data_IF_787565778439
#
_entry.id   IF_787565778439
#
_cell.length_a   1.000
_cell.length_b   1.000
_cell.length_c   1.000
_cell.angle_alpha   90.00
_cell.angle_beta   90.00
_cell.angle_gamma   90.00
#
_symmetry.space_group_name_H-M   'P 1'
#
loop_
_entity.id
_entity.type
_entity.pdbx_description
1 polymer ?
#
# COMPACT_ATOMS: atom_id res chain seq x y z
N UNK A 1 -89.56 25.82 -2.02
CA UNK A 1 -88.47 26.88 -1.79
C UNK A 1 -87.32 25.82 -1.57
N UNK A 2 -86.25 25.53 -2.06
CA UNK A 2 -84.87 24.79 -1.52
C UNK A 2 -83.88 24.84 -2.49
N UNK A 3 -83.17 26.15 -1.88
CA UNK A 3 -81.59 26.11 -2.60
C UNK A 3 -80.86 25.16 -2.84
N UNK A 4 -79.80 24.93 -3.57
CA UNK A 4 -79.29 25.34 -4.66
C UNK A 4 -79.34 24.31 -5.40
N UNK A 5 -79.36 24.41 -6.65
CA UNK A 5 -78.74 24.16 -8.18
C UNK A 5 -78.03 24.69 -9.36
N UNK A 6 -77.02 24.46 -10.26
CA UNK A 6 -76.20 23.33 -10.38
C UNK A 6 -75.07 23.60 -11.16
N UNK A 7 -74.21 23.11 -11.74
CA UNK A 7 -74.21 21.82 -12.10
C UNK A 7 -72.75 21.42 -12.63
N UNK A 8 -71.93 20.25 -12.53
CA UNK A 8 -70.61 20.03 -13.39
C UNK A 8 -70.64 18.64 -14.20
N UNK A 9 -70.62 18.55 -15.52
CA UNK A 9 -70.09 17.26 -16.30
C UNK A 9 -69.11 17.37 -16.91
N UNK A 10 -68.87 15.85 -17.24
CA UNK A 10 -68.20 14.73 -18.55
C UNK A 10 -66.38 15.66 -18.60
N UNK A 11 -65.82 14.13 -18.66
CA UNK A 11 -64.46 14.18 -19.23
C UNK A 11 -63.03 14.47 -18.12
N UNK A 12 -62.25 12.68 -18.32
CA UNK A 12 -61.31 12.74 -18.65
C UNK A 12 -60.76 13.23 -20.08
N UNK A 13 -59.23 12.84 -19.68
CA UNK A 13 -58.20 12.41 -19.61
C UNK A 13 -56.85 12.67 -19.42
N UNK A 14 -55.97 11.97 -18.93
CA UNK A 14 -54.29 11.50 -19.59
C UNK A 14 -53.25 12.14 -18.56
N UNK A 15 -52.15 11.40 -18.75
CA UNK A 15 -51.42 12.00 -17.72
C UNK A 15 -50.16 12.60 -18.65
N UNK A 16 -48.74 13.23 -18.53
CA UNK A 16 -47.86 13.54 -18.92
C UNK A 16 -46.64 14.04 -17.71
N UNK A 17 -45.56 14.51 -18.49
CA UNK A 17 -44.54 14.35 -17.35
C UNK A 17 -44.59 15.61 -16.57
N UNK A 18 -43.90 15.56 -15.52
CA UNK A 18 -43.79 16.98 -14.70
C UNK A 18 -42.37 17.78 -15.41
N UNK A 19 -42.39 18.33 -16.30
CA UNK A 19 -40.70 18.96 -16.05
C UNK A 19 -40.40 20.17 -14.99
N UNK A 20 -38.87 20.28 -15.01
CA UNK A 20 -38.28 20.78 -13.94
C UNK A 20 -37.93 22.06 -14.66
N UNK A 21 -38.70 23.11 -13.89
CA UNK A 21 -38.03 24.31 -14.48
C UNK A 21 -36.29 24.63 -14.29
N UNK A 22 -35.95 25.45 -15.14
CA UNK A 22 -34.50 26.11 -14.97
C UNK A 22 -33.98 26.88 -13.76
N UNK A 23 -33.03 26.97 -12.82
CA UNK A 23 -33.11 27.96 -11.83
C UNK A 23 -32.13 28.84 -12.99
N UNK A 24 -32.33 30.61 -12.81
CA UNK A 24 -31.53 31.94 -13.25
C UNK A 24 -31.00 32.50 -12.61
N UNK A 25 -31.18 32.48 -11.28
CA UNK A 25 -30.19 32.71 -10.33
C UNK A 25 -28.60 32.50 -9.34
N UNK A 26 -28.32 31.99 -10.40
CA UNK A 26 -26.24 31.78 -10.03
C UNK A 26 -26.01 32.42 -11.14
N UNK A 27 -25.85 33.77 -11.02
CA UNK A 27 -24.71 34.60 -11.83
C UNK A 27 -23.01 34.12 -11.03
N UNK A 28 -22.34 34.67 -12.01
CA UNK A 28 -21.13 34.19 -11.53
C UNK A 28 -19.93 34.84 -10.63
N UNK A 29 -20.22 35.19 -9.52
CA UNK A 29 -18.96 35.86 -8.68
C UNK A 29 -18.70 35.28 -7.22
N UNK A 30 -18.60 33.82 -6.91
CA UNK A 30 -17.74 33.30 -6.15
C UNK A 30 -16.36 32.65 -6.16
N UNK A 31 -15.51 33.79 -5.45
CA UNK A 31 -13.86 33.34 -5.65
C UNK A 31 -13.58 32.95 -4.30
N UNK A 32 -13.87 31.61 -3.44
CA UNK A 32 -14.06 31.76 -2.60
C UNK A 32 -12.99 30.43 -1.78
N UNK A 33 -13.20 29.48 -2.66
CA UNK A 33 -12.26 28.53 -1.93
C UNK A 33 -11.20 27.80 -2.96
N UNK A 34 -9.83 28.13 -2.64
CA UNK A 34 -8.73 27.59 -2.74
C UNK A 34 -8.50 26.21 -1.47
N UNK A 35 -8.72 24.91 -1.83
CA UNK A 35 -7.95 24.34 -0.98
C UNK A 35 -6.71 24.03 -0.83
N UNK A 36 -6.00 24.34 0.20
CA UNK A 36 -4.56 24.81 0.90
C UNK A 36 -3.76 23.36 0.86
N UNK A 37 -3.40 22.51 -0.53
CA UNK A 37 -2.91 21.53 -0.37
C UNK A 37 -1.49 22.22 -0.27
N UNK A 38 -0.65 22.08 0.81
CA UNK A 38 0.15 22.03 1.23
C UNK A 38 1.57 20.95 0.78
N UNK A 39 1.62 21.26 -0.57
CA UNK A 39 2.85 20.32 -1.25
C UNK A 39 3.94 20.70 -0.92
N UNK A 40 4.71 19.78 0.23
CA UNK A 40 6.02 20.48 0.92
C UNK A 40 7.20 20.46 0.26
N UNK A 41 6.85 20.22 -1.53
CA UNK A 41 7.90 21.01 -2.79
C UNK A 41 7.11 21.09 -3.66
N UNK A 42 6.77 21.60 -4.61
CA UNK A 42 6.52 21.46 -6.43
C UNK A 42 7.42 20.46 -7.12
N UNK A 43 6.63 19.54 -7.67
CA UNK A 43 6.85 18.37 -7.99
C UNK A 43 7.69 18.35 -9.11
N UNK A 44 8.63 17.99 -9.32
CA UNK A 44 9.67 18.22 -10.76
C UNK A 44 8.92 17.49 -12.04
N UNK A 45 8.37 18.55 -13.22
CA UNK A 45 7.97 17.64 -14.12
C UNK A 45 8.49 16.10 -15.33
N UNK A 46 9.97 16.26 -14.68
CA UNK A 46 10.64 15.10 -14.91
C UNK A 46 10.01 13.95 -14.00
N UNK A 47 9.19 14.29 -13.07
CA UNK A 47 9.01 12.72 -12.19
C UNK A 47 7.84 12.34 -13.27
N UNK A 48 7.11 12.95 -14.14
CA UNK A 48 5.96 12.45 -14.69
C UNK A 48 6.59 11.65 -16.21
N UNK A 49 7.60 11.89 -16.47
CA UNK A 49 8.53 11.06 -17.61
C UNK A 49 8.39 10.02 -17.69
N UNK A 50 8.02 8.95 -17.36
CA UNK A 50 7.89 7.61 -17.07
C UNK A 50 8.42 7.10 -18.63
N UNK A 51 9.55 5.77 -17.77
CA UNK A 51 10.54 4.97 -19.22
C UNK A 51 9.55 3.73 -19.59
N UNK A 52 9.64 3.16 -20.73
CA UNK A 52 8.63 2.14 -21.48
C UNK A 52 10.16 0.99 -21.47
N UNK A 53 9.45 0.29 -20.87
CA UNK A 53 10.17 -1.17 -21.19
C UNK A 53 9.00 -2.34 -20.86
N UNK A 54 9.44 -3.26 -22.48
CA UNK A 54 8.42 -4.54 -22.15
C UNK A 54 6.89 -3.84 -22.52
N UNK A 55 6.54 -2.48 -23.16
CA UNK A 55 5.49 -2.43 -23.26
C UNK A 55 4.81 -1.80 -21.98
N UNK A 56 5.40 -1.83 -20.93
CA UNK A 56 5.18 -1.30 -19.10
C UNK A 56 5.53 0.01 -19.19
N UNK A 57 4.79 0.89 -18.49
CA UNK A 57 5.61 2.08 -18.01
C UNK A 57 6.36 1.87 -16.51
N UNK A 58 7.70 2.43 -16.57
CA UNK A 58 8.09 2.27 -15.19
C UNK A 58 8.89 4.31 -14.51
N UNK A 59 8.64 3.82 -13.51
CA UNK A 59 9.09 4.86 -12.39
C UNK A 59 10.24 5.86 -13.21
N UNK A 60 10.29 6.90 -13.28
CA UNK A 60 11.61 8.34 -13.92
C UNK A 60 12.38 8.85 -12.55
N UNK A 61 11.41 8.98 -11.41
CA UNK A 61 11.80 9.19 -10.01
C UNK A 61 12.93 7.64 -9.70
N UNK A 62 14.23 7.68 -9.42
CA UNK A 62 14.60 6.40 -8.79
C UNK A 62 14.68 5.51 -9.91
N UNK A 63 14.70 5.76 -10.95
CA UNK A 63 15.26 4.55 -12.33
C UNK A 63 15.71 3.77 -11.57
N UNK A 64 15.35 2.02 -11.75
CA UNK A 64 16.06 0.78 -11.32
C UNK A 64 15.55 0.35 -10.07
N UNK A 65 15.82 0.87 -9.23
CA UNK A 65 15.73 0.95 -7.90
C UNK A 65 13.88 0.03 -7.56
N UNK A 66 13.35 0.20 -8.28
CA UNK A 66 11.42 -0.58 -8.35
C UNK A 66 11.32 -1.31 -9.37
N UNK A 67 10.88 -2.50 -9.27
CA UNK A 67 10.63 -3.30 -10.67
C UNK A 67 9.04 -3.61 -10.62
N UNK A 68 8.46 -2.55 -9.87
CA UNK A 68 6.94 -2.80 -10.59
C UNK A 68 6.92 -1.68 -11.37
N UNK A 69 5.83 -2.06 -12.29
CA UNK A 69 5.49 -1.02 -13.58
C UNK A 69 4.66 -0.30 -12.72
N UNK A 70 4.53 1.41 -13.51
CA UNK A 70 3.97 1.92 -13.26
C UNK A 70 2.68 2.62 -14.32
N UNK A 71 1.99 2.16 -14.73
CA UNK A 71 1.15 1.94 -15.66
C UNK A 71 -0.43 2.03 -15.20
N UNK A 72 -1.48 3.20 -15.69
CA UNK A 72 -2.96 3.36 -15.43
C UNK A 72 -3.42 2.07 -15.05
N UNK A 73 -2.80 0.62 -16.21
CA UNK A 73 -3.93 -0.44 -15.20
C UNK A 73 -3.55 -1.19 -14.00
N UNK A 74 -2.10 -0.53 -12.98
CA UNK A 74 -1.93 -0.76 -12.00
C UNK A 74 -2.34 0.29 -10.88
N UNK A 75 -2.08 1.49 -11.15
CA UNK A 75 -3.15 2.57 -11.02
C UNK A 75 -4.31 2.47 -10.09
N UNK A 76 -5.34 1.83 -10.91
CA UNK A 76 -6.65 1.59 -11.10
C UNK A 76 -6.88 1.05 -9.59
N UNK A 77 -7.59 1.23 -8.29
CA UNK A 77 -7.78 0.62 -6.95
C UNK A 77 -8.88 -0.79 -7.30
N UNK A 78 -7.24 -1.60 -6.99
CA UNK A 78 -7.58 -2.80 -6.46
C UNK A 78 -7.93 -3.19 -5.57
N UNK A 79 -9.32 -4.21 -5.33
CA UNK A 79 -9.66 -4.17 -4.10
C UNK A 79 -8.89 -4.43 -2.66
N UNK A 80 -8.96 -3.62 -1.96
CA UNK A 80 -7.98 -4.12 -0.76
C UNK A 80 -6.72 -3.76 -0.69
N UNK A 81 -6.11 -3.60 -1.67
CA UNK A 81 -4.64 -3.34 -1.26
C UNK A 81 -4.34 -1.75 -1.57
N UNK A 82 -4.20 -0.94 -0.06
CA UNK A 82 -3.29 0.26 -0.21
C UNK A 82 -1.22 -0.07 -0.21
N UNK A 83 -0.67 0.72 -0.94
CA UNK A 83 0.54 0.42 -0.70
C UNK A 83 1.42 1.55 0.21
N UNK A 84 0.57 2.36 0.77
CA UNK A 84 0.77 3.32 1.51
C UNK A 84 1.62 3.34 2.72
N UNK A 85 3.12 4.09 2.79
CA UNK A 85 3.20 4.09 4.15
C UNK A 85 1.65 5.71 4.70
N UNK A 86 1.65 5.12 6.03
CA UNK A 86 0.55 6.16 6.36
C UNK A 86 1.04 6.48 7.95
N UNK A 87 1.15 7.60 7.80
CA UNK A 87 1.48 8.40 9.21
C UNK A 87 0.52 8.84 9.71
N UNK A 88 -0.16 8.82 10.74
CA UNK A 88 -1.20 9.42 11.18
C UNK A 88 -1.31 9.80 12.62
N UNK A 89 -1.98 10.59 13.22
CA UNK A 89 -2.42 10.80 14.61
C UNK A 89 -3.75 10.07 15.28
N UNK A 90 -4.01 8.94 14.27
CA UNK A 90 -4.99 7.78 15.50
C UNK A 90 -4.38 6.82 14.70
N UNK A 91 -5.24 5.60 15.86
CA UNK A 91 -4.64 4.34 16.05
C UNK A 91 -6.23 2.96 14.85
N UNK A 92 -5.30 3.09 13.87
CA UNK A 92 -6.25 2.91 12.50
C UNK A 92 -5.94 1.57 12.01
N UNK A 93 -6.88 0.36 11.57
CA UNK A 93 -7.07 -0.32 10.89
C UNK A 93 -7.35 -0.76 9.40
N UNK A 94 -6.66 -0.80 8.10
CA UNK A 94 -7.13 -1.34 7.03
C UNK A 94 -8.25 -0.61 6.45
N UNK A 95 -7.57 0.06 5.91
CA UNK A 95 -8.42 1.16 4.88
C UNK A 95 -7.43 1.85 3.61
N UNK A 96 -8.35 2.35 2.65
CA UNK A 96 -7.31 3.15 2.08
C UNK A 96 -7.34 4.69 3.07
N UNK A 97 -6.01 5.46 2.66
CA UNK A 97 -6.08 7.00 3.60
C UNK A 97 -6.77 7.61 3.57
N UNK A 98 -7.83 7.18 2.46
CA UNK A 98 -8.93 8.08 2.33
C UNK A 98 -10.23 7.91 3.69
N UNK A 99 -10.67 6.59 3.17
CA UNK A 99 -11.64 5.93 4.09
C UNK A 99 -11.00 5.65 5.94
N UNK A 100 -9.46 5.87 5.54
CA UNK A 100 -9.39 6.37 6.98
C UNK A 100 -9.18 8.16 7.45
N UNK A 101 -9.13 8.86 6.77
CA UNK A 101 -8.97 10.20 7.26
C UNK A 101 -10.71 10.84 7.13
N UNK A 102 -11.66 9.96 6.51
CA UNK A 102 -12.96 10.70 6.80
C UNK A 102 -13.42 9.79 7.72
N UNK A 103 -13.21 8.66 8.40
CA UNK A 103 -13.41 8.03 9.75
C UNK A 103 -12.71 8.98 10.77
N UNK A 104 -11.69 9.94 10.53
CA UNK A 104 -11.05 10.83 11.85
C UNK A 104 -10.63 11.79 11.09
N UNK A 105 -11.62 12.53 10.93
CA UNK A 105 -11.52 14.33 10.72
C UNK A 105 -10.47 15.01 11.79
N UNK A 106 -10.40 14.35 12.93
CA UNK A 106 -9.45 15.27 14.04
C UNK A 106 -7.90 14.61 13.86
N UNK A 107 -7.56 13.77 12.68
CA UNK A 107 -6.16 13.28 12.51
C UNK A 107 -5.78 13.76 11.17
N UNK A 108 -4.70 14.10 10.83
CA UNK A 108 -3.81 13.99 10.06
C UNK A 108 -3.63 12.89 9.36
N UNK A 109 -3.47 12.84 8.30
CA UNK A 109 -3.11 11.57 7.20
C UNK A 109 -2.15 11.98 6.41
N UNK A 110 -0.60 11.73 6.59
CA UNK A 110 0.43 12.05 5.70
C UNK A 110 0.68 10.53 4.87
N UNK A 111 0.51 10.64 3.67
CA UNK A 111 0.76 9.57 2.89
C UNK A 111 2.19 10.08 1.99
N UNK A 112 2.88 8.65 1.99
CA UNK A 112 4.10 8.79 1.07
C UNK A 112 4.53 7.46 0.23
N UNK A 113 4.59 8.18 -0.74
CA UNK A 113 5.00 7.07 -2.17
C UNK A 113 5.65 7.48 -3.31
N UNK A 114 6.52 6.62 -4.05
CA UNK A 114 7.60 6.68 -4.97
C UNK A 114 6.95 7.48 -5.71
N UNK A 115 5.64 7.19 -6.42
CA UNK A 115 5.14 6.83 -7.60
C UNK A 115 4.02 8.35 -7.33
N UNK A 116 3.96 9.10 -8.63
CA UNK A 116 2.97 10.44 -8.15
C UNK A 116 1.50 9.19 -8.67
N UNK A 117 1.13 8.55 -7.83
CA UNK A 117 -0.30 8.40 -8.20
C UNK A 117 -1.34 8.95 -7.35
N UNK A 118 -1.16 10.07 -7.38
CA UNK A 118 -2.19 10.63 -5.74
C UNK A 118 -3.43 10.72 -6.94
N UNK A 119 -4.93 10.94 -6.20
CA UNK A 119 -6.11 11.45 -6.98
C UNK A 119 -5.84 12.84 -7.06
N UNK A 120 -6.26 13.60 -7.93
CA UNK A 120 -6.50 14.63 -7.71
C UNK A 120 -7.55 15.56 -7.28
N UNK A 121 -8.41 14.68 -6.10
CA UNK A 121 -9.66 15.11 -4.96
C UNK A 121 -9.39 14.10 -4.10
N UNK A 122 -8.94 14.75 -2.85
CA UNK A 122 -9.37 13.96 -1.13
C UNK A 122 -9.52 14.50 -0.35
N UNK A 123 -9.53 14.23 0.97
CA UNK A 123 -10.47 14.70 2.42
C UNK A 123 -9.17 15.90 2.43
N UNK A 124 -9.65 17.00 3.41
CA UNK A 124 -8.51 18.11 3.07
C UNK A 124 -8.05 17.43 4.59
N UNK A 125 -7.61 16.65 5.46
CA UNK A 125 -6.84 16.18 6.03
C UNK A 125 -5.88 15.04 6.15
N UNK A 126 -6.01 14.64 4.70
CA UNK A 126 -4.98 13.99 3.82
C UNK A 126 -3.85 14.66 3.34
N UNK A 127 -2.65 14.58 4.19
CA UNK A 127 -1.14 14.96 2.69
C UNK A 127 -0.87 13.64 2.19
N UNK A 128 -0.17 14.58 1.01
CA UNK A 128 0.46 13.08 -0.07
C UNK A 128 1.69 13.91 -0.09
N UNK A 129 2.93 13.57 -0.08
CA UNK A 129 4.49 13.37 0.02
C UNK A 129 4.48 12.51 -1.06
N UNK A 130 5.39 12.90 -2.38
CA UNK A 130 6.06 11.99 -3.52
C UNK A 130 7.73 11.65 -2.89
N UNK A 131 8.29 10.86 -1.92
CA UNK A 131 9.21 10.76 -1.68
C UNK A 131 9.83 9.29 -1.51
N UNK A 132 10.74 9.34 -1.55
CA UNK A 132 11.37 7.28 -0.71
C UNK A 132 11.11 7.04 0.37
N UNK A 133 10.90 6.54 1.04
CA UNK A 133 10.97 6.19 2.54
C UNK A 133 12.39 5.17 2.06
N UNK A 134 12.91 4.80 1.86
CA UNK A 134 14.48 4.58 2.26
C UNK A 134 15.83 5.78 2.40
N UNK A 135 15.18 6.87 1.86
CA UNK A 135 15.91 7.64 1.80
C UNK A 135 15.84 8.85 3.71
N UNK A 136 16.77 9.91 3.76
CA UNK A 136 16.74 10.02 4.97
C UNK A 136 15.69 10.83 4.65
N UNK A 137 14.65 10.91 6.21
CA UNK A 137 13.24 11.35 6.38
C UNK A 137 13.78 13.13 6.88
N UNK A 138 13.03 13.53 6.15
CA UNK A 138 12.95 15.16 6.61
C UNK A 138 11.71 15.22 7.23
N UNK A 139 10.75 14.86 8.00
CA UNK A 139 9.93 15.53 9.11
C UNK A 139 10.75 15.41 10.50
N UNK A 140 10.78 16.31 11.20
CA UNK A 140 11.06 16.65 12.16
C UNK A 140 10.77 15.34 13.48
N UNK A 141 11.65 15.31 14.53
CA UNK A 141 11.73 13.96 15.69
C UNK A 141 10.32 13.93 16.10
N UNK A 142 9.51 12.53 16.47
CA UNK A 142 8.54 13.04 17.18
C UNK A 142 7.10 13.51 16.93
N UNK A 143 7.05 13.42 15.13
CA UNK A 143 5.83 13.99 15.24
C UNK A 143 4.40 13.12 15.05
N UNK A 144 4.83 11.85 14.83
CA UNK A 144 3.58 10.70 13.95
C UNK A 144 3.21 10.35 15.17
N UNK A 145 1.66 9.65 15.92
CA UNK A 145 0.86 8.76 17.03
C UNK A 145 1.37 7.77 16.75
N UNK A 146 0.81 6.77 15.15
CA UNK A 146 0.49 6.10 14.39
C UNK A 146 1.93 5.86 13.21
N UNK A 147 2.87 4.92 12.93
CA UNK A 147 3.23 5.04 11.48
C UNK A 147 2.57 3.68 11.32
N UNK A 148 1.89 3.49 10.17
CA UNK A 148 1.54 2.18 9.39
C UNK A 148 2.23 1.64 7.91
N UNK A 149 2.56 0.93 7.50
CA UNK A 149 3.02 0.51 6.22
C UNK A 149 2.62 -0.84 5.99
N UNK A 150 2.69 -0.60 4.02
CA UNK A 150 1.94 -2.42 3.51
C UNK A 150 2.38 -2.59 2.24
N UNK A 151 2.64 -3.89 2.43
CA UNK A 151 3.59 -4.59 0.83
C UNK A 151 5.50 -4.20 0.67
N UNK A 152 5.62 -3.62 2.12
CA UNK A 152 7.48 -2.93 2.01
C UNK A 152 8.03 -4.30 1.80
N UNK A 153 7.45 -5.40 2.29
CA UNK A 153 8.45 -6.86 1.93
C UNK A 153 8.36 -7.33 0.65
N UNK A 154 7.85 -6.62 -0.47
CA UNK A 154 7.55 -7.05 -1.60
C UNK A 154 8.86 -6.60 -2.50
N UNK A 155 10.09 -6.78 -2.17
CA UNK A 155 11.42 -5.88 -2.38
C UNK A 155 11.22 -4.30 -2.78
N UNK A 156 10.50 -3.79 -1.38
CA UNK A 156 10.53 -2.29 -2.25
C UNK A 156 11.73 -1.80 -0.79
N UNK A 157 11.87 -2.74 0.05
CA UNK A 157 13.03 -2.05 0.86
C UNK A 157 14.34 -2.97 0.78
N UNK A 158 15.24 -2.51 1.16
CA UNK A 158 17.10 -2.71 1.18
C UNK A 158 17.87 -3.05 2.26
N UNK A 159 16.89 -1.76 3.33
CA UNK A 159 17.51 -1.78 4.08
C UNK A 159 16.74 -1.81 5.35
N UNK A 160 15.84 -2.43 5.79
CA UNK A 160 14.68 -2.74 6.97
C UNK A 160 15.62 -2.25 7.98
N UNK A 161 16.68 -2.45 8.99
CA UNK A 161 17.42 -1.74 9.78
C UNK A 161 17.56 -0.29 9.83
N UNK A 162 17.94 0.70 8.59
CA UNK A 162 17.60 2.06 8.40
C UNK A 162 16.14 2.47 8.48
N UNK A 163 15.45 1.79 7.68
CA UNK A 163 13.59 2.00 7.42
C UNK A 163 13.15 2.11 9.08
N UNK A 164 13.61 0.91 9.99
CA UNK A 164 12.90 0.92 11.40
C UNK A 164 13.71 1.75 12.10
N UNK A 165 14.41 2.23 12.12
CA UNK A 165 15.46 3.31 12.55
C UNK A 165 14.86 4.54 12.91
N UNK A 166 14.76 4.79 11.57
CA UNK A 166 13.49 5.78 10.68
C UNK A 166 12.37 6.07 11.66
N UNK A 167 11.84 5.21 11.11
CA UNK A 167 10.17 4.83 11.21
C UNK A 167 10.45 5.20 13.36
N UNK A 168 11.16 4.61 13.85
CA UNK A 168 11.67 4.71 15.60
C UNK A 168 11.53 6.39 15.47
N UNK A 169 12.54 6.79 14.97
CA UNK A 169 13.07 8.12 15.24
C UNK A 169 11.65 9.00 15.29
N UNK A 170 10.62 8.91 14.09
CA UNK A 170 9.63 9.97 13.98
C UNK A 170 8.61 9.35 14.37
N UNK A 171 8.08 8.73 15.22
CA UNK A 171 7.22 8.21 15.85
C UNK A 171 7.52 8.74 17.16
N UNK A 172 6.47 9.02 17.73
CA UNK A 172 6.45 9.30 19.32
C UNK A 172 6.73 8.54 20.52
N UNK A 173 6.98 9.03 21.69
CA UNK A 173 7.18 8.21 23.10
C UNK A 173 5.83 7.88 23.19
N UNK A 174 5.32 6.50 23.14
CA UNK A 174 4.73 5.59 23.91
C UNK A 174 3.41 5.24 22.52
N UNK A 175 4.14 6.04 20.70
CA UNK A 175 2.81 5.97 19.98
C UNK A 175 3.52 4.10 19.32
N UNK A 176 2.79 4.18 18.09
CA UNK A 176 2.68 2.99 17.47
C UNK A 176 3.47 2.61 16.24
N UNK A 177 3.72 1.88 15.41
CA UNK A 177 4.68 1.57 14.52
C UNK A 177 3.48 0.29 13.93
N UNK A 178 3.10 -0.05 12.91
CA UNK A 178 2.02 -1.14 12.55
C UNK A 178 3.03 -1.54 11.21
N UNK A 179 3.71 -2.86 10.41
CA UNK A 179 3.47 -3.34 9.63
C UNK A 179 2.79 -4.36 9.34
N UNK A 180 2.37 -4.34 8.03
CA UNK A 180 1.41 -5.13 7.56
C UNK A 180 1.62 -6.20 6.26
N UNK A 181 1.78 -7.53 6.06
CA UNK A 181 3.21 -8.30 4.67
C UNK A 181 2.63 -9.38 4.37
N UNK A 182 2.84 -9.27 2.94
CA UNK A 182 2.96 -11.07 2.12
C UNK A 182 4.25 -11.68 2.17
N UNK A 183 3.90 -12.74 2.88
CA UNK A 183 5.24 -14.14 2.46
C UNK A 183 5.11 -14.43 1.49
N UNK A 184 6.37 -13.84 0.38
CA UNK A 184 6.35 -14.54 -1.06
C UNK A 184 6.87 -15.70 -1.17
N UNK A 185 6.33 -16.40 -0.18
CA UNK A 185 6.18 -17.95 -0.17
C UNK A 185 4.96 -19.03 -0.18
N UNK A 186 4.09 -19.77 -1.26
CA UNK A 186 3.55 -20.32 -1.04
C UNK A 186 3.01 -21.08 -0.34
N UNK A 187 2.18 -21.33 0.77
CA UNK A 187 1.92 -22.77 1.80
C UNK A 187 0.84 -23.64 1.77
N UNK A 188 0.29 -24.59 1.75
CA UNK A 188 -0.83 -24.99 2.07
C UNK A 188 -0.82 -25.90 3.18
N UNK A 189 -1.67 -26.19 4.13
CA UNK A 189 -1.61 -27.31 5.45
C UNK A 189 -2.04 -28.67 4.93
N UNK A 190 -2.44 -28.93 3.77
CA UNK A 190 -3.78 -29.81 3.80
C UNK A 190 -2.75 -31.04 1.98
N UNK A 191 -2.10 -30.27 1.38
CA UNK A 191 -1.24 -31.13 0.56
C UNK A 191 0.04 -30.24 0.52
N UNK A 192 1.69 -31.39 0.14
CA UNK A 192 2.31 -30.82 0.22
C UNK A 192 2.74 -30.13 -1.32
N UNK A 193 3.29 -28.96 -1.62
CA UNK A 193 3.66 -28.15 -2.41
C UNK A 193 4.54 -29.27 -3.22
N UNK A 194 4.22 -29.29 -4.69
CA UNK A 194 5.32 -30.45 -5.64
C UNK A 194 6.26 -30.06 -5.90
N UNK A 195 7.79 -30.22 -5.72
CA UNK A 195 8.86 -29.72 -6.34
C UNK A 195 8.69 -29.25 -7.47
N UNK A 196 7.57 -29.82 -8.60
CA UNK A 196 7.08 -28.69 -9.90
C UNK A 196 6.37 -28.19 -10.08
N UNK A 197 6.34 -27.11 -9.24
CA UNK A 197 5.20 -26.55 -8.80
C UNK A 197 5.49 -25.14 -9.31
N UNK A 198 4.78 -24.37 -10.55
CA UNK A 198 5.09 -23.39 -11.44
C UNK A 198 5.20 -22.08 -10.38
N UNK A 199 4.07 -21.96 -9.79
CA UNK A 199 4.22 -21.26 -8.48
C UNK A 199 4.82 -20.86 -7.63
N UNK A 200 6.08 -22.07 -6.60
CA UNK A 200 6.51 -22.66 -6.23
C UNK A 200 8.30 -22.11 -6.83
N UNK A 201 8.79 -22.39 -8.08
CA UNK A 201 9.45 -22.16 -8.92
C UNK A 201 9.55 -20.29 -9.37
N UNK A 202 8.34 -20.07 -9.31
CA UNK A 202 8.35 -18.51 -9.51
C UNK A 202 8.26 -17.57 -7.98
N UNK A 203 8.04 -18.20 -7.17
CA UNK A 203 8.31 -17.55 -5.81
C UNK A 203 10.17 -17.72 -5.41
N UNK A 204 11.07 -19.00 -6.18
CA UNK A 204 11.93 -18.91 -5.66
C UNK A 204 12.59 -18.08 -6.73
N UNK A 205 12.31 -18.02 -8.35
CA UNK A 205 13.06 -17.44 -9.05
C UNK A 205 12.76 -15.55 -8.88
N UNK A 206 11.92 -15.61 -8.22
CA UNK A 206 10.97 -14.05 -7.76
C UNK A 206 12.11 -13.65 -6.72
N UNK A 207 12.56 -14.49 -5.57
CA UNK A 207 13.86 -13.93 -4.68
C UNK A 207 14.52 -13.79 -5.31
N UNK A 208 15.47 -14.94 -6.21
CA UNK A 208 16.87 -15.26 -6.75
C UNK A 208 16.80 -13.12 -7.90
N UNK A 209 15.90 -13.27 -8.06
CA UNK A 209 16.13 -12.06 -8.90
C UNK A 209 15.91 -10.61 -8.24
N UNK A 210 14.93 -10.20 -7.05
CA UNK A 210 14.81 -9.42 -6.32
C UNK A 210 15.93 -8.95 -5.23
N UNK A 211 16.62 -10.53 -5.05
CA UNK A 211 17.87 -10.04 -3.93
C UNK A 211 18.97 -9.93 -5.13
N UNK A 212 19.19 -10.50 -6.35
CA UNK A 212 19.79 -10.07 -6.92
C UNK A 212 20.35 -8.84 -7.51
N UNK A 213 18.78 -7.87 -7.33
CA UNK A 213 18.35 -6.63 -7.43
C UNK A 213 19.13 -5.62 -6.23
N UNK A 214 19.52 -6.22 -5.12
CA UNK A 214 20.04 -5.53 -3.88
C UNK A 214 18.66 -5.89 -3.07
N UNK A 215 17.62 -5.79 -2.97
CA UNK A 215 16.58 -5.62 -2.75
C UNK A 215 16.10 -6.99 -1.71
N UNK A 216 15.44 -6.84 -0.56
CA UNK A 216 15.18 -7.71 0.64
C UNK A 216 14.18 -8.89 0.08
N UNK A 217 13.93 -9.95 -0.14
CA UNK A 217 12.88 -10.84 -0.38
C UNK A 217 13.28 -12.09 0.39
N UNK A 218 14.55 -12.35 1.31
CA UNK A 218 14.69 -13.20 1.60
C UNK A 218 14.65 -13.57 3.47
N UNK A 219 14.00 -12.71 4.09
CA UNK A 219 13.78 -12.22 5.30
C UNK A 219 12.54 -13.08 5.88
N UNK A 220 12.23 -13.54 6.59
CA UNK A 220 11.10 -14.43 7.17
C UNK A 220 10.62 -13.22 8.42
N UNK A 221 9.50 -13.40 8.77
CA UNK A 221 8.61 -12.37 9.82
C UNK A 221 9.30 -12.11 11.13
N UNK A 222 9.39 -13.20 12.40
CA UNK A 222 10.55 -13.38 12.93
C UNK A 222 11.43 -12.51 13.12
N UNK A 223 11.96 -12.58 12.15
CA UNK A 223 13.55 -11.43 11.57
C UNK A 223 13.42 -10.35 11.74
N UNK A 224 12.41 -9.53 10.75
CA UNK A 224 11.70 -8.60 11.13
C UNK A 224 11.68 -8.09 12.67
N UNK A 225 10.36 -8.81 13.05
CA UNK A 225 10.31 -8.96 14.93
C UNK A 225 11.68 -8.55 15.37
N UNK A 226 12.62 -9.60 15.23
CA UNK A 226 13.66 -9.10 16.35
C UNK A 226 14.42 -8.10 15.60
N UNK A 227 14.78 -7.64 14.43
CA UNK A 227 14.82 -6.43 13.81
C UNK A 227 14.74 -5.32 14.34
N UNK A 228 13.34 -5.15 14.49
CA UNK A 228 12.79 -4.25 15.19
C UNK A 228 13.13 -3.93 16.48
N UNK A 229 12.95 -5.68 17.50
CA UNK A 229 13.31 -5.60 19.12
C UNK A 229 14.83 -5.07 19.39
N UNK A 230 15.88 -5.33 18.34
CA UNK A 230 17.13 -4.75 18.35
C UNK A 230 17.10 -3.00 17.93
N UNK A 231 15.96 -2.33 17.28
CA UNK A 231 16.31 -1.00 17.20
C UNK A 231 15.80 -0.48 18.30
N UNK A 232 14.93 -1.15 19.62
CA UNK A 232 14.25 -1.03 20.65
C UNK A 232 12.57 -0.57 20.41
N UNK A 233 12.51 -0.94 19.31
CA UNK A 233 10.39 -0.99 19.45
C UNK A 233 10.60 -2.57 20.67
N UNK A 234 9.00 -2.33 21.52
CA UNK A 234 8.68 -3.07 22.46
C UNK A 234 7.40 -3.36 22.55
N UNK A 235 6.70 -4.39 22.73
CA UNK A 235 5.98 -5.16 21.95
C UNK A 235 5.57 -5.58 21.42
N UNK A 236 6.48 -6.21 20.25
CA UNK A 236 6.73 -6.48 18.92
C UNK A 236 6.51 -7.59 18.97
N UNK A 237 5.21 -7.98 18.40
CA UNK A 237 3.85 -9.27 18.52
C UNK A 237 3.49 -9.39 16.55
N UNK A 238 4.20 -10.35 16.24
CA UNK A 238 4.25 -11.46 14.84
C UNK A 238 3.09 -12.45 15.01
N UNK A 239 1.95 -11.63 13.92
CA UNK A 239 1.00 -12.30 13.80
C UNK A 239 1.07 -13.25 12.40
N UNK A 240 1.34 -14.52 12.10
CA UNK A 240 0.68 -15.14 10.92
C UNK A 240 -1.08 -15.30 10.48
N UNK A 241 -1.45 -14.72 9.58
CA UNK A 241 -2.71 -14.68 9.17
C UNK A 241 -2.62 -15.86 7.89
N UNK A 242 -3.77 -16.30 6.93
CA UNK A 242 -3.56 -16.91 5.78
C UNK A 242 -4.27 -16.34 4.83
N UNK A 243 -3.76 -15.95 4.04
CA UNK A 243 -4.55 -15.46 3.36
C UNK A 243 -4.94 -16.65 2.00
N UNK A 244 -6.00 -17.14 1.34
CA UNK A 244 -6.03 -18.43 0.78
C UNK A 244 -6.05 -17.90 -0.47
N UNK A 245 -5.83 -18.97 -1.35
CA UNK A 245 -6.05 -18.43 -3.03
C UNK A 245 -7.59 -19.49 -3.55
N UNK A 246 -8.10 -19.13 -3.93
CA UNK A 246 -9.58 -19.43 -4.83
C UNK A 246 -10.23 -19.86 -3.64
N UNK A 247 -11.56 -21.20 -4.27
CA UNK A 247 -12.77 -20.88 -3.22
C UNK A 247 -12.92 -22.06 -2.07
N UNK A 248 -11.72 -22.65 -2.04
CA UNK A 248 -11.41 -23.99 -1.09
C UNK A 248 -11.80 -23.49 0.15
N UNK A 249 -11.76 -22.14 0.92
CA UNK A 249 -12.29 -21.83 2.36
C UNK A 249 -13.80 -22.43 2.83
N UNK A 250 -14.39 -22.92 3.54
CA UNK A 250 -15.46 -23.58 4.25
C UNK A 250 -16.16 -22.13 4.45
N UNK A 251 -15.46 -21.28 4.96
CA UNK A 251 -16.34 -19.91 5.34
C UNK A 251 -16.22 -19.12 4.47
N UNK A 252 -17.56 -18.15 4.23
CA UNK A 252 -17.67 -16.85 3.70
C UNK A 252 -16.92 -16.18 3.30
N UNK A 253 -16.37 -15.31 4.17
CA UNK A 253 -15.45 -14.19 4.06
C UNK A 253 -13.95 -14.44 3.19
N UNK A 254 -13.63 -15.65 3.85
CA UNK A 254 -12.18 -16.22 3.28
C UNK A 254 -12.80 -16.65 2.01
N UNK A 255 -13.89 -17.37 1.49
CA UNK A 255 -13.80 -18.20 0.07
C UNK A 255 -14.01 -16.86 -0.62
N UNK A 256 -14.77 -15.82 -0.13
CA UNK A 256 -14.59 -14.20 -0.81
C UNK A 256 -13.42 -13.68 -0.73
N UNK A 257 -12.28 -13.29 0.34
CA UNK A 257 -11.13 -12.81 0.05
C UNK A 257 -10.20 -13.90 -1.00
N UNK A 258 -10.28 -14.85 -0.66
CA UNK A 258 -9.94 -16.13 -1.99
C UNK A 258 -9.99 -15.93 -3.45
N UNK A 259 -11.19 -15.40 -3.33
CA UNK A 259 -11.69 -14.85 -4.83
C UNK A 259 -10.83 -13.81 -5.11
N UNK A 260 -10.56 -12.48 -4.56
CA UNK A 260 -10.20 -11.78 -4.10
C UNK A 260 -8.49 -11.74 -4.62
N UNK A 261 -7.89 -12.59 -4.04
CA UNK A 261 -6.59 -12.70 -4.39
C UNK A 261 -6.25 -13.74 -6.30
N UNK A 262 -7.12 -14.41 -5.52
CA UNK A 262 -6.85 -15.40 -6.74
C UNK A 262 -7.17 -14.22 -8.27
N UNK A 263 -8.01 -13.34 -8.35
CA UNK A 263 -8.09 -12.64 -9.70
C UNK A 263 -6.63 -11.76 -9.40
N UNK A 264 -6.65 -10.86 -7.89
CA UNK A 264 -5.16 -10.28 -7.61
C UNK A 264 -3.97 -11.16 -8.47
N UNK A 265 -3.48 -12.36 -8.17
CA UNK A 265 -2.74 -12.99 -8.71
C UNK A 265 -2.98 -12.98 -10.49
N UNK A 266 -4.26 -13.51 -10.42
CA UNK A 266 -4.29 -13.39 -12.09
C UNK A 266 -3.82 -12.92 -13.05
N UNK A 267 -4.45 -11.32 -12.56
CA UNK A 267 -4.08 -9.89 -13.71
C UNK A 267 -2.72 -9.62 -13.45
N UNK A 268 -2.26 -9.90 -12.10
CA UNK A 268 -0.87 -8.92 -11.45
C UNK A 268 0.21 -9.37 -11.40
N UNK A 269 0.29 -11.08 -11.61
CA UNK A 269 1.55 -11.62 -12.12
C UNK A 269 2.59 -11.54 -12.52
N UNK A 270 2.13 -10.92 -13.72
CA UNK A 270 3.16 -10.29 -15.18
C UNK A 270 3.74 -9.00 -14.37
N UNK A 271 3.05 -7.91 -14.19
CA UNK A 271 3.25 -7.08 -13.08
C UNK A 271 4.37 -6.85 -12.65
N UNK A 272 4.09 -8.04 -11.89
CA UNK A 272 5.19 -8.18 -10.31
C UNK A 272 6.25 -9.04 -10.72
N UNK A 273 6.47 -10.51 -12.01
CA UNK A 273 7.68 -10.68 -12.36
C UNK A 273 8.00 -10.31 -13.92
N UNK A 274 7.70 -9.48 -15.34
CA UNK A 274 8.05 -9.40 -16.18
C UNK A 274 9.28 -8.53 -16.16
N UNK A 275 10.01 -7.43 -14.88
CA UNK A 275 10.88 -6.49 -14.99
C UNK A 275 11.99 -7.14 -13.88
N UNK A 276 11.66 -8.46 -13.37
CA UNK A 276 12.76 -9.23 -12.37
C UNK A 276 13.28 -10.08 -13.36
N UNK A 277 12.22 -10.66 -14.09
CA UNK A 277 12.97 -11.89 -15.14
C UNK A 277 13.76 -11.52 -16.23
N UNK A 278 13.54 -10.22 -16.82
CA UNK A 278 14.27 -9.68 -17.97
C UNK A 278 15.39 -8.80 -17.39
N UNK A 279 15.14 -8.20 -16.36
CA UNK A 279 16.14 -7.16 -15.75
C UNK A 279 17.32 -8.05 -14.91
N UNK A 280 17.26 -9.10 -14.06
CA UNK A 280 17.95 -9.91 -12.75
C UNK A 280 18.11 -10.86 -13.60
N UNK A 281 17.16 -11.46 -13.74
CA UNK A 281 17.58 -13.20 -14.81
C UNK A 281 17.86 -13.50 -16.09
N UNK A 282 18.22 -12.43 -16.61
CA UNK A 282 17.92 -12.18 -18.30
C UNK A 282 17.56 -13.07 -18.97
N UNK A 283 16.19 -13.44 -19.06
CA UNK A 283 14.86 -13.65 -20.00
C UNK A 283 14.47 -13.15 -20.75
N UNK A 284 14.17 -13.73 -21.47
CA UNK A 284 13.55 -13.24 -23.02
C UNK A 284 11.73 -12.89 -22.85
N UNK A 285 11.34 -12.05 -22.95
CA UNK A 285 9.48 -11.53 -22.55
C UNK A 285 9.05 -12.62 -22.74
N UNK A 286 8.74 -13.38 -24.29
CA UNK A 286 8.50 -14.63 -24.79
C UNK A 286 8.55 -15.65 -23.41
N UNK A 287 9.67 -16.14 -23.57
CA UNK A 287 9.96 -17.02 -22.52
C UNK A 287 8.99 -16.88 -20.74
N UNK A 288 9.28 -15.49 -20.53
CA UNK A 288 8.78 -15.38 -19.48
C UNK A 288 6.93 -15.58 -19.11
N UNK A 289 6.49 -15.22 -20.47
CA UNK A 289 5.10 -15.37 -20.90
C UNK A 289 4.30 -16.78 -20.91
N UNK A 290 5.66 -17.31 -21.65
CA UNK A 290 5.07 -18.56 -21.74
C UNK A 290 4.91 -19.67 -20.15
N UNK A 291 6.23 -19.65 -19.32
CA UNK A 291 6.42 -19.63 -17.90
C UNK A 291 5.01 -19.23 -17.36
N UNK A 292 4.84 -17.92 -17.33
CA UNK A 292 3.49 -17.36 -16.50
C UNK A 292 2.33 -17.81 -17.00
N UNK A 293 2.24 -18.60 -18.31
CA UNK A 293 0.88 -19.53 -18.77
C UNK A 293 1.34 -20.44 -17.49
N UNK A 294 2.27 -21.07 -17.43
CA UNK A 294 2.09 -22.56 -16.48
C UNK A 294 1.66 -21.58 -15.12
N UNK A 295 2.03 -20.59 -14.31
CA UNK A 295 2.21 -20.09 -13.04
C UNK A 295 0.30 -19.74 -12.98
N UNK A 296 -0.16 -19.07 -14.02
CA UNK A 296 -1.54 -18.91 -13.67
C UNK A 296 -2.50 -20.26 -14.33
N UNK A 297 -2.01 -21.04 -14.84
CA UNK A 297 -3.06 -22.36 -15.07
C UNK A 297 -3.05 -22.99 -13.57
N UNK A 298 -1.69 -23.07 -13.03
CA UNK A 298 -1.38 -23.66 -11.74
C UNK A 298 -2.31 -22.67 -10.01
N UNK A 299 -2.52 -21.52 -10.29
CA UNK A 299 -3.05 -20.89 -9.70
C UNK A 299 -4.89 -21.23 -9.93
N UNK A 300 -5.15 -21.26 -10.92
CA UNK A 300 -6.77 -21.80 -11.30
C UNK A 300 -6.93 -23.55 -10.41
N UNK A 301 -6.17 -24.24 -10.08
CA UNK A 301 -6.72 -25.59 -9.65
C UNK A 301 -6.65 -25.58 -8.11
N UNK A 302 -8.24 -25.33 -8.30
CA UNK A 302 -9.24 -25.61 -6.97
C UNK A 302 -8.45 -26.55 -5.22
N UNK A 303 -7.52 -27.21 -5.98
CA UNK A 303 -7.69 -28.65 -5.22
C UNK A 303 -6.03 -28.81 -4.52
N UNK A 304 -5.24 -27.42 -4.42
CA UNK A 304 -3.84 -27.26 -3.90
C UNK A 304 -4.28 -26.80 -2.03
N UNK A 305 -5.32 -26.48 -2.07
CA UNK A 305 -5.57 -25.38 -0.24
C UNK A 305 -4.83 -24.76 -0.19
N UNK A 306 -4.08 -23.67 -0.89
CA UNK A 306 -2.81 -22.75 -1.49
C UNK A 306 -3.15 -21.61 -0.74
N UNK A 307 -2.55 -20.84 0.55
CA UNK A 307 -1.99 -19.49 0.81
C UNK A 307 -1.31 -19.04 0.89
N UNK A 308 -1.37 -17.79 0.58
CA UNK A 308 0.26 -16.79 1.27
C UNK A 308 -0.11 -16.71 2.82
N UNK A 309 0.83 -16.78 3.53
CA UNK A 309 1.03 -16.12 4.76
C UNK A 309 1.26 -14.77 4.77
N UNK A 310 0.01 -14.03 5.66
CA UNK A 310 0.17 -12.66 5.61
C UNK A 310 0.41 -12.29 7.14
N UNK A 311 1.18 -11.17 7.86
CA UNK A 311 1.75 -10.89 8.77
C UNK A 311 1.59 -9.72 9.31
N UNK A 312 0.85 -9.62 10.80
CA UNK A 312 0.56 -8.19 11.33
C UNK A 312 1.12 -8.18 12.48
N UNK A 313 2.13 -7.56 12.82
CA UNK A 313 2.66 -6.50 13.86
C UNK A 313 1.40 -5.54 14.86
N UNK A 314 0.87 -6.18 15.05
CA UNK A 314 -0.58 -5.37 15.83
C UNK A 314 -0.52 -4.98 17.44
N UNK A 315 -0.17 -3.89 17.40
CA UNK A 315 0.26 -3.01 18.69
C UNK A 315 1.65 -2.96 19.01
N UNK A 316 2.65 -2.73 18.60
CA UNK A 316 4.29 -2.47 18.53
C UNK A 316 4.10 -1.06 19.08
N UNK A 317 4.62 -0.59 20.27
CA UNK A 317 4.91 0.67 20.88
C UNK A 317 6.65 0.90 20.61
N UNK A 318 6.50 2.50 20.74
CA UNK A 318 7.80 2.71 20.83
C UNK A 318 8.30 2.96 21.82
N UNK A 319 8.62 2.66 23.01
CA UNK A 319 9.10 3.11 24.12
C UNK A 319 10.62 3.67 24.02
N UNK A 320 11.00 5.04 24.95
CA UNK A 320 12.34 5.19 25.21
C UNK A 320 12.84 4.92 26.58
N UNK A 321 12.26 4.24 27.29
CA UNK A 321 12.78 4.41 28.88
C UNK A 321 14.53 3.88 28.69
N UNK A 322 14.56 2.90 28.51
CA UNK A 322 16.04 2.09 28.53
C UNK A 322 16.96 3.31 27.40
N UNK A 323 16.44 4.17 26.88
CA UNK A 323 17.50 4.87 25.96
C UNK A 323 18.03 6.75 26.49
N UNK A 324 18.77 6.39 27.57
CA UNK A 324 19.44 7.54 27.76
C UNK A 324 18.84 8.81 27.52
N UNK A 325 18.86 9.82 28.26
CA UNK A 325 18.30 11.61 27.91
C UNK A 325 19.45 12.27 26.69
N UNK A 326 21.06 11.47 27.37
CA UNK A 326 22.40 11.69 26.68
C UNK A 326 22.44 11.18 25.34
N UNK A 327 21.79 9.59 25.12
CA UNK A 327 21.55 9.17 23.76
C UNK A 327 20.44 9.82 23.10
N UNK A 328 19.77 9.90 23.70
CA UNK A 328 18.57 10.76 22.68
C UNK A 328 19.15 12.14 22.36
N UNK A 329 19.84 12.93 23.51
CA UNK A 329 20.21 14.10 22.81
C UNK A 329 21.83 13.93 22.04
N UNK A 330 22.34 12.68 22.08
CA UNK A 330 23.02 11.96 20.83
C UNK A 330 22.66 11.71 19.46
N UNK A 331 21.38 10.82 19.49
CA UNK A 331 20.85 10.52 17.95
C UNK A 331 20.49 12.08 17.58
N UNK A 332 19.86 13.17 18.27
CA UNK A 332 19.54 14.29 18.01
C UNK A 332 20.55 15.04 17.83
N UNK A 333 21.70 14.95 17.66
CA UNK A 333 22.91 16.04 17.80
C UNK A 333 23.97 15.23 16.24
N UNK A 334 23.83 13.77 16.18
CA UNK A 334 24.35 13.07 15.13
C UNK A 334 23.09 13.49 13.64
N UNK A 335 22.04 13.60 14.33
CA UNK A 335 20.85 14.17 13.17
C UNK A 335 21.27 15.52 12.30
N UNK A 336 21.80 16.24 13.20
CA UNK A 336 22.26 17.45 12.59
C UNK A 336 23.59 17.72 12.51
N UNK A 337 24.42 16.77 11.65
CA UNK A 337 25.93 16.71 11.74
C UNK A 337 26.08 15.65 10.62
N UNK A 338 25.74 14.61 9.88
CA UNK A 338 25.35 13.58 8.84
C UNK A 338 27.24 12.81 9.03
N UNK A 339 27.24 12.84 10.30
CA UNK A 339 28.48 11.78 10.08
C UNK A 339 28.36 10.05 10.47
N UNK A 340 28.57 9.64 9.56
CA UNK A 340 28.70 8.27 9.04
C UNK A 340 29.09 7.41 10.55
N UNK A 341 28.54 6.36 11.20
CA UNK A 341 29.03 5.43 11.78
C UNK A 341 30.32 4.30 11.31
N UNK A 342 31.36 4.85 12.14
CA UNK A 342 32.44 3.99 12.12
C UNK A 342 33.55 4.77 13.38
N UNK A 343 34.01 4.21 13.91
CA UNK A 343 35.20 4.34 14.84
C UNK A 343 34.51 4.99 15.95
N UNK A 344 34.20 4.38 17.17
CA UNK A 344 34.44 4.78 18.37
C UNK A 344 33.90 3.42 19.21
N UNK A 345 34.72 3.02 20.28
CA UNK A 345 34.81 1.88 20.79
C UNK A 345 34.06 0.52 20.28
#
# INVERSE_FOLDING_TARGET
MASTQPEADANEPNQTPSDVEVDHGYDSEDSGFEPDLVLTQCVRSSIYQYKVENGRTCHAYKEGQYFMPNDLAEHAPRIATPRNVLAARAKLLYAPAIDVADAHPEAIVTVVDLSPIQPSLGPPNVRWEIDDVEDDWTWPLDPFDLIYSQFMLSGSIADFQKYFQQAFRHCRPGGYFELHDLATSLRSDHAPISPDSAVDEWCRLMRQGITGMGRRLDLNFEELGDLMREVGFVGVVVRPFKIPIGRWPSDKRMKEAGLFQLSAMLNGVEALTLAVFTRCLGWEAERVQVFLAGVRKEFKATKRYTYWPWYVNDRVRIDYADISCTQRRHLRQKASTGARIGDAL
#
